data_IF_679342706525
#
_entry.id   IF_679342706525
#
_cell.length_a   1.000
_cell.length_b   1.000
_cell.length_c   1.000
_cell.angle_alpha   90.00
_cell.angle_beta   90.00
_cell.angle_gamma   90.00
#
_symmetry.space_group_name_H-M   'P 1'
#
loop_
_entity.id
_entity.type
_entity.pdbx_description
1 polymer ?
#
# COMPACT_ATOMS: atom_id res chain seq x y z
N UNK A 1 6.43 24.26 -6.83
CA UNK A 1 5.90 22.52 -6.91
C UNK A 1 7.01 21.33 -7.01
N UNK A 2 6.93 20.51 -6.03
CA UNK A 2 7.66 19.21 -5.62
C UNK A 2 7.29 18.08 -6.79
N UNK A 3 8.36 17.86 -7.63
CA UNK A 3 8.27 16.90 -8.27
C UNK A 3 7.73 15.36 -8.01
N UNK A 4 7.09 14.59 -8.33
CA UNK A 4 6.53 13.13 -7.73
C UNK A 4 7.38 12.50 -7.21
N UNK A 5 8.73 12.39 -8.17
CA UNK A 5 10.00 11.18 -7.86
C UNK A 5 10.48 12.21 -6.36
N UNK A 6 10.66 13.69 -6.20
CA UNK A 6 11.08 13.81 -4.77
C UNK A 6 9.65 13.42 -3.81
N UNK A 7 8.70 13.36 -3.83
CA UNK A 7 7.62 13.24 -2.81
C UNK A 7 7.99 11.97 -1.99
N UNK A 8 8.17 10.78 -3.05
CA UNK A 8 8.42 9.34 -2.37
C UNK A 8 9.67 9.65 -1.78
N UNK A 9 11.24 10.24 -1.97
CA UNK A 9 12.23 10.38 -1.03
C UNK A 9 12.01 11.17 -0.09
N UNK A 10 11.08 12.64 -0.21
CA UNK A 10 10.73 13.03 0.93
C UNK A 10 10.17 12.47 2.16
N UNK A 11 8.85 11.45 1.65
CA UNK A 11 8.36 10.63 2.78
C UNK A 11 9.27 9.75 3.17
N UNK A 12 10.65 9.66 2.67
CA UNK A 12 11.10 8.38 3.54
C UNK A 12 11.71 8.96 4.45
N UNK A 13 12.29 10.44 4.45
CA UNK A 13 12.95 10.38 5.56
C UNK A 13 12.25 11.07 6.63
N UNK A 14 10.84 11.71 6.44
CA UNK A 14 10.04 11.85 7.60
C UNK A 14 9.28 10.73 7.79
N UNK A 15 9.48 9.45 7.44
CA UNK A 15 9.49 8.05 7.98
C UNK A 15 10.56 7.94 8.73
N UNK A 16 11.61 8.09 8.31
CA UNK A 16 12.74 8.01 9.69
C UNK A 16 13.01 9.03 11.04
N UNK A 17 12.70 10.40 10.76
CA UNK A 17 12.47 11.06 11.50
C UNK A 17 11.19 10.68 12.89
N UNK A 18 10.21 10.30 11.88
CA UNK A 18 9.31 9.77 13.27
C UNK A 18 9.40 8.62 13.87
N UNK A 19 9.91 7.52 13.08
CA UNK A 19 10.35 6.34 13.83
C UNK A 19 11.82 6.91 14.99
N UNK A 20 12.34 7.83 14.71
CA UNK A 20 13.32 8.42 15.48
C UNK A 20 12.62 8.63 17.15
N UNK A 21 11.57 9.06 16.60
CA UNK A 21 10.25 9.50 18.16
C UNK A 21 9.85 8.22 18.55
N UNK A 22 9.55 7.45 17.82
CA UNK A 22 8.83 6.68 18.50
C UNK A 22 8.04 5.53 17.06
N UNK A 23 7.46 4.58 17.10
CA UNK A 23 6.94 3.64 15.61
C UNK A 23 5.08 4.28 16.37
N UNK A 24 5.16 4.62 17.63
CA UNK A 24 3.60 4.83 17.53
C UNK A 24 3.32 6.48 16.63
N UNK A 25 4.64 7.41 16.31
CA UNK A 25 4.52 8.44 15.51
C UNK A 25 4.27 8.31 14.53
N UNK A 26 4.84 7.46 13.62
CA UNK A 26 5.02 7.00 12.17
C UNK A 26 3.55 6.47 11.94
N UNK A 27 2.74 5.88 12.75
CA UNK A 27 1.65 4.84 12.84
C UNK A 27 0.75 5.89 12.63
N UNK A 28 0.83 7.45 14.05
CA UNK A 28 0.02 8.20 13.90
C UNK A 28 -0.50 8.88 12.70
N UNK A 29 1.02 9.12 12.18
CA UNK A 29 0.67 9.74 10.64
C UNK A 29 0.41 9.21 9.45
N UNK A 30 0.52 7.96 9.89
CA UNK A 30 -0.27 7.01 8.52
C UNK A 30 -1.64 7.08 8.49
N UNK A 31 -2.17 6.96 9.84
CA UNK A 31 -3.58 7.16 10.98
C UNK A 31 -4.23 8.17 9.91
N UNK A 32 -3.43 9.40 10.16
CA UNK A 32 -4.15 10.88 9.56
C UNK A 32 -4.27 10.56 8.12
N UNK A 33 -3.21 10.10 7.38
CA UNK A 33 -3.40 9.51 5.80
C UNK A 33 -4.41 9.16 5.58
N UNK A 34 -4.91 7.94 6.25
CA UNK A 34 -5.64 7.07 6.15
C UNK A 34 -6.86 7.78 5.95
N UNK A 35 -7.44 8.15 7.04
CA UNK A 35 -8.56 9.26 6.86
C UNK A 35 -8.86 10.23 5.79
N UNK A 36 -7.98 10.40 5.12
CA UNK A 36 -8.10 11.71 4.26
C UNK A 36 -8.19 10.31 2.91
N UNK A 37 -7.94 9.25 2.77
CA UNK A 37 -7.93 8.66 2.11
C UNK A 37 -9.35 7.70 2.08
N UNK A 38 -10.02 7.79 2.83
CA UNK A 38 -11.45 7.57 3.28
C UNK A 38 -12.13 8.00 2.76
N UNK A 39 -11.99 9.09 3.16
CA UNK A 39 -12.67 10.55 1.93
C UNK A 39 -13.22 10.23 1.07
N UNK A 40 -11.56 10.19 -0.05
CA UNK A 40 -12.37 10.31 -1.35
C UNK A 40 -12.26 8.93 -1.71
N UNK A 41 -11.86 7.97 -1.20
CA UNK A 41 -12.07 6.65 -2.16
C UNK A 41 -13.31 5.57 -1.55
N UNK A 42 -13.51 5.47 0.00
CA UNK A 42 -14.42 4.67 0.88
C UNK A 42 -15.44 4.18 -0.16
N UNK A 43 -16.68 5.38 -0.42
CA UNK A 43 -17.83 5.70 -0.83
C UNK A 43 -17.50 4.57 -2.26
N UNK A 44 -16.63 4.69 -3.26
CA UNK A 44 -16.44 4.15 -4.82
C UNK A 44 -16.18 2.60 -4.70
N UNK A 45 -14.99 2.32 -3.61
CA UNK A 45 -14.83 1.01 -3.40
C UNK A 45 -16.16 0.36 -2.65
N UNK A 46 -16.86 0.96 -1.70
CA UNK A 46 -18.19 0.50 -1.07
C UNK A 46 -18.85 -0.35 -2.29
N UNK A 47 -19.70 0.96 -3.26
CA UNK A 47 -20.51 0.53 -4.24
C UNK A 47 -20.27 -0.48 -5.45
N UNK A 48 -18.72 -0.09 -5.78
CA UNK A 48 -17.93 -0.61 -6.87
C UNK A 48 -17.43 -2.18 -6.70
N UNK A 49 -16.86 -2.51 -5.21
CA UNK A 49 -16.29 -3.70 -4.68
C UNK A 49 -15.00 -3.68 -5.25
N UNK A 50 -14.84 -4.68 -5.71
CA UNK A 50 -13.27 -5.72 -6.17
C UNK A 50 -13.38 -4.57 -7.75
N UNK A 51 -14.42 -5.05 -8.32
CA UNK A 51 -14.03 -3.94 -10.12
C UNK A 51 -13.64 -2.85 -9.71
N UNK A 52 -14.18 -1.72 -8.91
CA UNK A 52 -13.84 -0.47 -8.57
C UNK A 52 -12.91 -0.51 -8.30
N UNK A 53 -11.90 -1.46 -7.15
CA UNK A 53 -10.49 -1.34 -6.88
C UNK A 53 -9.39 -1.57 -8.32
N UNK A 54 -10.22 -2.34 -8.49
CA UNK A 54 -9.41 -3.21 -10.07
C UNK A 54 -8.75 -1.68 -10.86
N UNK A 55 -9.94 -1.27 -11.49
CA UNK A 55 -10.21 0.13 -12.16
C UNK A 55 -9.21 1.58 -11.35
N UNK A 56 -8.79 1.71 -10.22
CA UNK A 56 -8.57 2.42 -9.21
C UNK A 56 -6.86 2.32 -9.63
N UNK A 57 -6.39 0.99 -9.63
CA UNK A 57 -5.50 0.35 -9.64
C UNK A 57 -4.64 0.51 -10.65
N UNK A 58 -5.93 0.33 -11.87
CA UNK A 58 -5.29 0.48 -13.23
C UNK A 58 -4.90 1.79 -13.42
N UNK A 59 -5.57 2.82 -13.58
CA UNK A 59 -5.10 4.02 -13.70
C UNK A 59 -3.71 4.52 -12.46
N UNK A 60 -3.60 3.87 -11.56
CA UNK A 60 -2.31 4.26 -11.13
C UNK A 60 -1.33 3.40 -11.14
N UNK A 61 -1.24 2.21 -12.10
CA UNK A 61 -0.31 1.63 -12.90
C UNK A 61 0.11 2.46 -13.88
N UNK A 62 -1.02 2.87 -14.84
CA UNK A 62 -0.95 3.87 -15.83
C UNK A 62 0.25 5.06 -15.63
N UNK A 63 -0.50 5.93 -14.43
CA UNK A 63 -0.32 7.03 -14.11
C UNK A 63 1.02 7.00 -13.26
N UNK A 64 1.60 6.08 -12.66
CA UNK A 64 2.97 6.34 -11.84
C UNK A 64 3.71 5.26 -12.61
N UNK A 65 3.34 4.83 -13.23
CA UNK A 65 4.91 3.86 -14.37
C UNK A 65 4.97 2.78 -13.80
N UNK A 66 4.25 2.28 -13.10
CA UNK A 66 4.63 0.82 -12.11
C UNK A 66 4.93 -0.22 -13.40
N UNK A 67 5.61 -1.09 -12.99
CA UNK A 67 5.33 -2.36 -13.72
C UNK A 67 4.78 -3.65 -12.77
N UNK A 68 3.75 -4.58 -13.72
CA UNK A 68 3.69 -5.25 -12.63
C UNK A 68 2.06 -5.80 -13.56
N UNK A 69 0.98 -6.14 -13.02
CA UNK A 69 -0.17 -7.20 -13.45
C UNK A 69 -0.94 -6.71 -12.26
N UNK A 70 -2.43 -6.56 -12.78
CA UNK A 70 -3.39 -6.54 -12.30
C UNK A 70 -4.39 -7.98 -12.58
N UNK A 71 -4.57 -8.80 -11.62
CA UNK A 71 -5.72 -9.75 -11.72
C UNK A 71 -7.33 -9.12 -10.87
N UNK A 72 -8.14 -9.80 -11.62
CA UNK A 72 -9.60 -9.73 -11.08
C UNK A 72 -10.07 -10.82 -11.06
N UNK A 73 -11.08 -11.17 -10.11
CA UNK A 73 -11.40 -12.54 -10.06
C UNK A 73 -13.07 -12.43 -9.53
N UNK A 74 -13.68 -13.39 -8.98
CA UNK A 74 -14.84 -13.24 -8.20
C UNK A 74 -14.40 -13.53 -6.85
N UNK A 75 -13.66 -13.74 -6.27
CA UNK A 75 -12.99 -13.84 -4.63
C UNK A 75 -12.58 -12.73 -4.71
N UNK A 76 -11.09 -12.39 -5.58
CA UNK A 76 -10.28 -10.88 -4.62
C UNK A 76 -10.06 -10.21 -6.59
N UNK A 77 -9.29 -9.21 -6.18
CA UNK A 77 -8.81 -8.17 -7.02
C UNK A 77 -7.02 -8.50 -6.06
N UNK A 78 -6.12 -8.64 -7.63
CA UNK A 78 -4.70 -8.83 -7.20
C UNK A 78 -3.93 -7.38 -7.85
N UNK A 79 -2.97 -7.06 -7.16
CA UNK A 79 -1.59 -6.26 -7.83
C UNK A 79 -0.85 -6.64 -7.15
N UNK A 80 -0.27 -7.32 -8.54
CA UNK A 80 1.20 -8.05 -8.27
C UNK A 80 2.04 -6.64 -8.78
N UNK A 81 3.22 -5.96 -8.21
CA UNK A 81 3.99 -5.10 -8.72
C UNK A 81 5.53 -6.37 -9.32
N UNK A 82 6.25 -6.47 -10.05
CA UNK A 82 7.41 -6.21 -10.47
C UNK A 82 8.34 -5.52 -10.21
N UNK A 83 7.95 -4.55 -10.43
CA UNK A 83 8.78 -2.86 -10.09
C UNK A 83 7.77 -1.43 -9.76
N UNK A 84 7.70 -1.99 -7.76
CA UNK A 84 7.09 -0.86 -6.95
C UNK A 84 7.91 0.55 -7.29
N UNK A 85 7.28 1.81 -8.23
CA UNK A 85 7.92 2.73 -8.25
C UNK A 85 8.38 3.61 -6.90
N UNK A 86 7.50 3.41 -6.30
CA UNK A 86 8.08 4.22 -4.79
C UNK A 86 8.98 3.47 -4.35
N UNK A 87 9.00 2.28 -4.28
CA UNK A 87 10.79 1.98 -3.40
C UNK A 87 11.71 1.65 -4.24
N UNK A 88 11.37 1.70 -5.76
CA UNK A 88 12.77 1.74 -6.92
C UNK A 88 13.18 3.06 -6.80
N UNK A 89 12.44 4.09 -6.28
CA UNK A 89 13.25 5.60 -6.69
C UNK A 89 13.71 6.13 -5.09
N UNK A 90 13.56 5.65 -4.10
CA UNK A 90 14.03 5.51 -2.99
C UNK A 90 15.32 4.27 -2.50
N UNK A 91 15.46 3.29 -2.70
CA UNK A 91 16.73 2.55 -3.42
C UNK A 91 17.19 3.08 -4.37
N UNK A 92 16.97 3.93 -5.20
CA UNK A 92 17.85 5.31 -6.62
C UNK A 92 17.64 6.37 -5.79
N UNK A 93 18.39 6.86 -4.26
CA UNK A 93 18.94 7.67 -3.46
C UNK A 93 20.07 7.23 -2.90
N UNK A 94 20.66 8.38 -2.42
CA UNK A 94 21.83 8.91 -1.27
C UNK A 94 21.60 8.74 -0.08
N UNK A 95 20.41 8.34 0.50
CA UNK A 95 19.56 8.00 1.45
C UNK A 95 19.37 6.96 1.92
N UNK A 96 19.53 5.46 2.90
CA UNK A 96 19.10 4.75 3.51
C UNK A 96 17.36 4.49 3.27
N UNK A 97 16.68 3.69 3.01
CA UNK A 97 15.60 3.29 3.08
C UNK A 97 14.68 3.13 4.59
N UNK A 98 13.69 3.93 5.00
CA UNK A 98 13.35 3.47 6.40
C UNK A 98 12.59 1.94 6.45
N UNK A 99 13.07 1.77 7.63
CA UNK A 99 12.68 -0.02 7.88
C UNK A 99 11.24 -0.45 7.33
N UNK A 100 10.44 0.78 7.17
CA UNK A 100 9.12 0.40 7.45
C UNK A 100 8.50 1.15 6.13
N UNK A 101 9.52 1.61 4.97
CA UNK A 101 9.00 1.87 4.19
C UNK A 101 7.78 1.40 3.58
N UNK A 102 7.99 0.33 2.94
CA UNK A 102 6.62 -0.45 2.39
C UNK A 102 5.34 -0.55 2.80
N UNK A 103 5.10 -0.25 4.25
CA UNK A 103 4.40 -0.66 5.07
C UNK A 103 3.47 0.81 5.24
N UNK A 104 3.74 1.72 4.17
CA UNK A 104 3.13 2.95 4.15
C UNK A 104 1.79 2.44 2.92
N UNK A 105 1.66 1.66 2.15
CA UNK A 105 0.93 1.31 1.21
C UNK A 105 -0.42 0.71 2.19
N UNK A 106 -0.23 -0.35 2.88
CA UNK A 106 -0.77 -0.65 4.33
C UNK A 106 -1.75 0.01 5.05
N UNK A 107 -0.49 1.22 5.14
CA UNK A 107 -0.72 2.06 6.31
C UNK A 107 -1.93 3.28 6.53
N UNK A 108 -2.25 3.56 4.71
CA UNK A 108 -3.28 4.38 4.65
C UNK A 108 -4.29 3.48 3.87
N UNK A 109 -4.03 2.73 3.17
CA UNK A 109 -5.18 2.08 2.15
C UNK A 109 -6.03 0.85 3.14
N UNK A 110 -5.32 0.13 4.34
CA UNK A 110 -6.33 -0.68 4.91
C UNK A 110 -7.23 0.10 5.70
N UNK A 111 -7.82 0.95 6.00
CA UNK A 111 -8.64 2.16 6.79
C UNK A 111 -9.49 2.43 5.41
N UNK A 112 -9.21 2.64 4.04
CA UNK A 112 -10.17 2.79 2.95
C UNK A 112 -11.00 1.07 2.61
N UNK A 113 -9.81 -0.06 2.66
CA UNK A 113 -11.03 -1.16 2.51
C UNK A 113 -11.90 -1.47 3.48
N UNK A 114 -11.53 -1.44 4.83
CA UNK A 114 -12.31 -1.84 5.95
C UNK A 114 -13.33 -1.14 6.07
N UNK A 115 -13.67 0.96 5.28
CA UNK A 115 -14.51 1.16 5.38
C UNK A 115 -15.49 1.07 4.37
N UNK A 116 -14.66 0.22 2.78
CA UNK A 116 -15.41 -0.20 1.92
C UNK A 116 -16.15 -1.57 2.36
N UNK A 117 -16.36 -2.33 3.50
CA UNK A 117 -16.46 -3.87 4.07
C UNK A 117 -15.62 -4.28 3.03
N UNK A 118 -14.31 -4.13 2.74
CA UNK A 118 -13.49 -4.75 1.96
C UNK A 118 -12.20 -5.45 3.00
N UNK A 119 -11.40 -6.50 2.77
CA UNK A 119 -10.51 -6.80 3.43
C UNK A 119 -9.08 -6.99 2.06
N UNK A 120 -7.78 -6.34 3.03
CA UNK A 120 -6.52 -5.90 1.82
C UNK A 120 -5.72 -6.55 2.55
N UNK A 121 -4.75 -7.25 1.88
CA UNK A 121 -3.61 -7.99 2.36
C UNK A 121 -2.35 -7.67 1.43
N UNK A 122 -1.36 -6.71 1.98
CA UNK A 122 0.02 -6.75 1.40
C UNK A 122 0.90 -7.59 1.88
N UNK A 123 1.43 -8.67 1.05
CA UNK A 123 2.82 -9.60 1.11
C UNK A 123 3.88 -8.60 0.57
N UNK A 124 4.81 -7.89 1.52
CA UNK A 124 5.42 -7.22 1.15
C UNK A 124 6.62 -7.82 0.08
N UNK A 125 7.02 -9.21 0.44
CA UNK A 125 7.46 -9.79 -0.08
C UNK A 125 9.60 -9.62 0.19
N UNK A 126 9.85 -8.26 -0.07
CA UNK A 126 10.83 -7.89 0.40
C UNK A 126 10.88 -6.52 0.82
N UNK A 127 11.59 -6.05 1.84
CA UNK A 127 12.04 -4.59 1.81
C UNK A 127 12.78 -4.22 0.96
N UNK A 128 13.92 -4.88 0.42
CA UNK A 128 15.18 -4.03 -0.07
C UNK A 128 15.11 -4.61 -1.94
N UNK A 129 13.92 -5.22 -2.04
CA UNK A 129 13.59 -5.69 -3.71
C UNK A 129 12.43 -4.94 -4.24
N UNK A 130 12.23 -4.08 -4.91
CA UNK A 130 11.08 -3.50 -5.44
C UNK A 130 9.54 -3.93 -5.80
N UNK A 131 9.28 -5.12 -5.23
CA UNK A 131 8.63 -5.99 -5.63
C UNK A 131 7.37 -6.63 -4.58
N UNK A 132 6.01 -6.66 -4.77
CA UNK A 132 5.35 -6.62 -3.94
C UNK A 132 4.09 -7.34 -4.29
N UNK A 133 3.11 -8.09 -3.39
CA UNK A 133 1.38 -8.33 -3.90
C UNK A 133 0.65 -7.51 -2.68
N UNK A 134 -0.39 -7.14 -3.25
CA UNK A 134 -1.50 -6.53 -2.59
C UNK A 134 -2.60 -7.46 -3.46
N UNK A 135 -3.71 -8.08 -2.52
CA UNK A 135 -4.74 -8.24 -2.25
C UNK A 135 -6.00 -7.97 -1.57
N UNK A 136 -7.09 -7.82 -2.26
CA UNK A 136 -8.19 -7.17 -1.81
C UNK A 136 -9.13 -8.39 -2.20
N UNK A 137 -10.03 -8.64 -0.67
CA UNK A 137 -10.91 -9.57 -0.75
C UNK A 137 -12.32 -9.27 -0.43
N UNK A 138 -13.51 -9.70 -0.36
CA UNK A 138 -14.73 -9.56 -0.18
C UNK A 138 -14.96 -10.35 1.18
N UNK A 139 -14.36 -11.69 1.43
CA UNK A 139 -14.24 -12.45 2.40
C UNK A 139 -12.77 -12.03 2.94
N UNK A 140 -13.40 -12.05 4.35
CA UNK A 140 -12.05 -11.78 5.82
C UNK A 140 -11.44 -12.90 5.42
N UNK A 141 -12.06 -14.28 5.56
CA UNK A 141 -11.43 -15.51 5.63
C UNK A 141 -10.51 -15.83 4.83
N UNK A 142 -10.74 -15.60 3.80
CA UNK A 142 -9.72 -15.96 1.86
C UNK A 142 -8.56 -14.70 2.23
N UNK A 143 -9.15 -13.74 3.05
CA UNK A 143 -8.13 -12.59 3.17
C UNK A 143 -6.73 -13.24 4.05
N UNK A 144 -7.50 -13.72 5.23
CA UNK A 144 -6.80 -14.56 6.43
C UNK A 144 -5.64 -15.44 5.81
N UNK A 145 -6.67 -16.12 4.70
CA UNK A 145 -5.78 -17.21 4.13
C UNK A 145 -4.73 -16.98 3.45
N UNK A 146 -4.83 -15.88 2.71
CA UNK A 146 -3.55 -15.66 1.97
C UNK A 146 -2.35 -14.62 2.70
N UNK A 147 -2.86 -13.80 3.85
CA UNK A 147 -2.22 -13.51 4.95
C UNK A 147 -1.42 -14.60 5.35
N UNK A 148 -1.90 -15.85 6.01
CA UNK A 148 -1.37 -16.54 6.56
C UNK A 148 -0.36 -17.36 5.60
N UNK A 149 -0.33 -17.25 4.14
CA UNK A 149 0.74 -18.14 3.22
C UNK A 149 1.50 -16.82 2.80
N UNK A 150 1.59 -15.66 3.01
CA UNK A 150 2.45 -14.84 2.99
C UNK A 150 3.33 -14.97 3.22
N UNK A 151 4.65 -14.33 2.45
CA UNK A 151 6.04 -13.97 2.63
C UNK A 151 6.23 -13.35 4.05
N UNK A 152 6.07 -11.63 3.51
CA UNK A 152 6.27 -11.24 4.48
C UNK A 152 5.04 -9.70 4.73
N UNK A 153 3.77 -10.49 5.57
CA UNK A 153 2.63 -9.73 5.47
C UNK A 153 2.74 -8.52 6.25
N UNK A 154 2.76 -7.23 5.72
CA UNK A 154 2.25 -5.97 6.13
C UNK A 154 1.40 -5.73 7.38
N UNK A 155 2.10 -5.47 8.36
CA UNK A 155 1.57 -5.19 9.58
C UNK A 155 1.89 -3.49 10.01
N UNK A 156 0.98 -2.61 9.61
CA UNK A 156 1.82 -1.16 9.93
C UNK A 156 1.42 -0.80 11.57
N UNK A 157 0.46 -1.09 11.73
CA UNK A 157 -0.06 -0.70 13.53
C UNK A 157 0.19 -1.50 14.21
N UNK A 158 1.15 -2.37 14.28
CA UNK A 158 1.37 -3.96 15.40
C UNK A 158 2.50 -3.28 16.31
#
# INVERSE_FOLDING_TARGET
>A
MIPSDHFVRFYNEVFKALEELGHEHLVAYWRELGKLQVQELAARFREGGLPACHEYWQRILEEEGCEGRLTLTDEYFEFRMTRCPSLAKVLDNDAAPCRWYCDHCMGWCEAVMQAAGLHMVLDVESRTEPHCVMRVYRDPTLAEEYERAARLPSHPYA
#
